data_IF_828901887878
#
_entry.id   IF_828901887878
#
_cell.length_a   1.000
_cell.length_b   1.000
_cell.length_c   1.000
_cell.angle_alpha   90.00
_cell.angle_beta   90.00
_cell.angle_gamma   90.00
#
_symmetry.space_group_name_H-M   'P 1'
#
loop_
_entity.id
_entity.type
_entity.pdbx_description
1 polymer ?
#
# COMPACT_ATOMS: atom_id res chain seq x y z
N UNK A 1 10.22 -1.16 -7.96
CA UNK A 1 8.48 -0.80 -7.86
C UNK A 1 8.05 -0.56 -6.78
N UNK A 2 7.98 -1.20 -5.59
CA UNK A 2 7.86 -0.47 -4.33
C UNK A 2 8.17 0.15 -4.09
N UNK A 3 9.47 0.86 -4.13
CA UNK A 3 10.31 2.08 -3.80
C UNK A 3 9.34 3.29 -4.26
N UNK A 4 9.13 3.15 -5.04
CA UNK A 4 8.33 4.47 -6.05
C UNK A 4 6.82 4.38 -5.40
N UNK A 5 6.30 2.94 -5.70
CA UNK A 5 4.91 3.06 -4.36
C UNK A 5 4.86 4.01 -3.47
N UNK A 6 5.82 3.37 -2.78
CA UNK A 6 5.91 4.53 -1.25
C UNK A 6 6.12 5.42 -1.35
N UNK A 7 7.11 6.26 -1.86
CA UNK A 7 7.41 7.33 -2.67
C UNK A 7 5.93 8.11 -3.06
N UNK A 8 5.29 7.85 -3.75
CA UNK A 8 4.00 8.28 -4.79
C UNK A 8 3.28 8.23 -3.52
N UNK A 9 3.13 7.30 -2.38
CA UNK A 9 1.91 7.30 -1.43
C UNK A 9 2.20 8.44 -0.41
N UNK A 10 3.06 8.52 -0.21
CA UNK A 10 3.73 9.37 0.87
C UNK A 10 4.11 10.67 0.61
N UNK A 11 3.82 11.56 -0.96
CA UNK A 11 3.95 12.41 -1.47
C UNK A 11 2.40 12.99 -1.72
N UNK A 12 1.66 11.96 -3.32
CA UNK A 12 0.84 12.35 -3.62
C UNK A 12 -0.50 12.13 -2.59
N UNK A 13 -0.47 11.50 -1.92
CA UNK A 13 -1.24 10.24 -0.74
C UNK A 13 -1.87 11.74 0.45
N UNK A 14 -0.31 11.96 1.01
CA UNK A 14 -0.80 12.81 1.65
C UNK A 14 -0.90 14.03 1.09
N UNK A 15 -0.83 14.90 -0.46
CA UNK A 15 -1.19 15.89 -0.64
C UNK A 15 -3.03 15.23 -0.95
N UNK A 16 -3.33 14.85 -1.21
CA UNK A 16 -4.41 14.33 -1.40
C UNK A 16 -5.52 14.65 -0.16
N UNK A 17 -4.79 13.72 0.90
CA UNK A 17 -5.82 13.87 2.03
C UNK A 17 -5.45 14.98 2.75
N UNK A 18 -4.70 15.81 2.76
CA UNK A 18 -4.66 17.12 3.80
C UNK A 18 -4.88 18.43 2.73
N UNK A 19 -4.85 18.16 1.42
CA UNK A 19 -5.43 19.22 0.22
C UNK A 19 -4.15 20.69 0.54
N UNK A 20 -3.21 20.10 1.28
CA UNK A 20 -2.54 21.10 1.07
C UNK A 20 -0.89 21.04 0.48
N UNK A 21 -0.17 21.71 -0.13
CA UNK A 21 0.93 21.14 -1.13
C UNK A 21 2.52 21.98 -0.10
N UNK A 22 2.31 21.42 1.30
CA UNK A 22 3.25 21.23 1.64
C UNK A 22 4.72 20.64 1.97
N UNK A 23 5.84 21.14 0.95
CA UNK A 23 6.82 20.50 1.34
C UNK A 23 7.89 20.14 2.13
N UNK A 24 7.44 20.69 2.96
CA UNK A 24 7.74 20.24 4.53
C UNK A 24 7.20 19.33 5.06
N UNK A 25 6.20 18.66 5.06
CA UNK A 25 5.37 17.39 5.19
C UNK A 25 6.49 16.05 4.50
N UNK A 26 6.87 16.67 3.41
CA UNK A 26 7.46 15.30 2.49
C UNK A 26 9.10 15.27 2.98
N UNK A 27 9.35 16.64 3.20
CA UNK A 27 10.94 16.83 3.73
C UNK A 27 11.37 16.01 5.44
N UNK A 28 9.83 16.32 6.39
CA UNK A 28 9.69 15.73 7.56
C UNK A 28 9.63 14.11 7.67
N UNK A 29 9.40 13.59 6.16
CA UNK A 29 8.73 12.24 6.44
C UNK A 29 10.02 11.26 6.21
N UNK A 30 10.40 10.47 7.61
CA UNK A 30 11.47 9.41 7.37
C UNK A 30 11.63 8.36 6.19
N UNK A 31 10.43 8.17 5.74
CA UNK A 31 10.47 7.40 4.75
C UNK A 31 11.19 7.54 3.00
N UNK A 32 11.15 9.31 2.80
CA UNK A 32 11.73 9.93 2.10
C UNK A 32 13.59 9.96 2.02
N UNK A 33 13.99 9.92 3.46
CA UNK A 33 15.82 9.90 3.51
C UNK A 33 15.38 8.28 3.16
N UNK A 34 15.29 7.16 3.80
CA UNK A 34 15.55 5.86 3.61
C UNK A 34 15.30 5.65 2.22
N UNK A 35 14.39 6.28 1.30
CA UNK A 35 14.55 5.93 -0.23
C UNK A 35 15.39 6.56 -0.91
N UNK A 36 15.95 7.78 -0.64
CA UNK A 36 17.17 8.46 -0.90
C UNK A 36 18.57 7.75 -0.76
N UNK A 37 18.63 7.36 0.84
CA UNK A 37 19.80 6.45 0.90
C UNK A 37 19.63 5.10 0.30
N UNK A 38 18.63 4.36 0.21
CA UNK A 38 18.38 3.39 -0.81
C UNK A 38 18.97 3.32 -2.00
N UNK A 39 18.68 4.20 -2.52
CA UNK A 39 19.38 4.29 -4.24
C UNK A 39 20.43 4.72 -3.99
N UNK A 40 20.88 5.61 -3.03
CA UNK A 40 22.85 5.84 -3.10
C UNK A 40 23.10 4.36 -3.17
N UNK A 41 22.71 3.72 -2.09
CA UNK A 41 23.26 2.47 -1.70
C UNK A 41 23.36 1.73 -2.84
N UNK A 42 22.26 1.55 -3.90
CA UNK A 42 22.06 0.34 -4.96
C UNK A 42 22.85 1.55 -6.16
N UNK A 43 22.85 2.34 -6.22
CA UNK A 43 23.71 3.15 -6.97
C UNK A 43 25.32 2.65 -7.05
N UNK A 44 25.91 3.19 -6.29
CA UNK A 44 27.10 2.66 -5.87
C UNK A 44 27.37 1.39 -5.80
N UNK A 45 26.68 0.59 -5.61
CA UNK A 45 27.28 -1.07 -5.17
C UNK A 45 27.63 -1.14 -3.95
N UNK A 46 27.14 -0.27 -2.74
CA UNK A 46 28.10 -0.27 -1.45
C UNK A 46 27.38 -1.88 -0.91
N UNK A 47 28.63 -2.72 -0.84
CA UNK A 47 28.32 -3.57 -0.12
C UNK A 47 28.75 -3.63 1.37
N UNK A 48 27.18 -3.64 1.87
CA UNK A 48 26.59 -3.50 3.42
C UNK A 48 27.12 -4.38 4.11
N UNK A 49 27.94 -4.31 5.21
CA UNK A 49 28.14 -5.41 6.17
C UNK A 49 26.94 -6.08 6.92
N UNK A 50 27.37 -7.39 6.73
CA UNK A 50 26.13 -8.60 7.37
C UNK A 50 25.13 -8.31 8.69
N UNK A 51 25.84 -7.58 9.48
CA UNK A 51 25.34 -6.92 10.22
C UNK A 51 23.94 -6.20 10.53
N UNK A 52 24.35 -5.05 9.67
CA UNK A 52 23.43 -3.62 8.72
C UNK A 52 21.92 -4.84 8.05
N UNK A 53 22.22 -5.91 7.40
CA UNK A 53 21.84 -5.69 6.64
C UNK A 53 20.38 -7.40 7.36
N UNK A 54 21.35 -7.83 8.42
CA UNK A 54 20.69 -8.91 9.50
C UNK A 54 19.67 -8.08 10.47
N UNK A 55 20.19 -6.81 11.03
CA UNK A 55 19.47 -6.20 11.66
C UNK A 55 18.20 -5.30 11.06
N UNK A 56 17.96 -4.78 9.32
CA UNK A 56 17.33 -4.54 9.00
C UNK A 56 16.27 -5.40 8.78
N UNK A 57 16.49 -6.52 8.20
CA UNK A 57 15.71 -8.17 8.42
C UNK A 57 14.68 -8.24 9.70
N UNK A 58 15.55 -8.09 10.54
CA UNK A 58 14.65 -8.34 11.57
C UNK A 58 14.07 -7.10 11.81
N UNK A 59 14.32 -5.91 12.01
CA UNK A 59 13.38 -4.68 11.84
C UNK A 59 12.41 -4.65 10.61
N UNK A 60 12.46 -5.23 9.68
CA UNK A 60 11.08 -5.37 9.12
C UNK A 60 10.19 -6.66 9.35
N UNK A 61 10.45 -7.52 9.55
CA UNK A 61 9.27 -8.61 10.67
C UNK A 61 8.80 -8.08 11.99
N UNK A 62 9.28 -7.31 12.52
CA UNK A 62 9.06 -6.12 13.51
C UNK A 62 8.23 -5.64 13.41
N UNK A 63 8.25 -5.03 12.14
CA UNK A 63 7.65 -3.90 11.39
C UNK A 63 5.88 -4.14 10.89
N UNK A 64 6.15 -5.57 10.16
CA UNK A 64 5.07 -6.35 9.77
C UNK A 64 4.56 -6.71 10.93
N UNK A 65 4.33 -7.10 12.24
CA UNK A 65 3.65 -7.54 12.81
C UNK A 65 3.06 -6.54 13.64
N UNK A 66 4.03 -4.89 13.81
CA UNK A 66 3.60 -3.67 14.33
C UNK A 66 2.13 -2.95 13.39
N UNK A 67 2.72 -3.48 12.64
CA UNK A 67 1.71 -2.84 11.64
C UNK A 67 0.39 -3.74 11.13
N UNK A 68 0.12 -4.90 11.30
CA UNK A 68 -0.89 -6.03 11.87
C UNK A 68 -1.38 -5.74 12.71
N UNK A 69 -0.45 -5.70 13.89
CA UNK A 69 -1.35 -5.84 15.02
C UNK A 69 -2.25 -4.14 15.21
N UNK A 70 -1.57 -3.11 14.72
CA UNK A 70 -2.32 -1.80 14.68
C UNK A 70 -3.48 -2.37 13.63
N UNK A 71 -3.55 -2.48 12.59
CA UNK A 71 -4.87 -2.39 11.86
C UNK A 71 -5.87 -3.65 12.55
N UNK A 72 -5.50 -4.79 13.35
CA UNK A 72 -6.14 -5.39 13.81
C UNK A 72 -6.89 -4.12 15.42
N UNK A 73 -5.85 -3.97 16.23
CA UNK A 73 -6.36 -2.98 16.88
C UNK A 73 -7.56 -1.47 16.34
N UNK A 74 -7.15 -1.34 15.09
CA UNK A 74 -8.11 -0.54 14.36
C UNK A 74 -9.35 -0.87 14.41
N UNK A 75 -9.28 -2.64 13.71
CA UNK A 75 -10.81 -3.07 13.51
C UNK A 75 -11.48 -2.97 14.88
N UNK A 76 -10.96 -3.38 15.65
CA UNK A 76 -11.80 -3.58 17.07
C UNK A 76 -12.76 -2.15 17.26
N UNK A 77 -12.40 -0.80 17.11
CA UNK A 77 -12.86 0.26 16.89
C UNK A 77 -13.69 0.66 15.66
N UNK A 78 -13.80 -0.09 15.27
CA UNK A 78 -14.77 0.31 13.98
C UNK A 78 -16.40 0.37 14.67
N UNK A 79 -17.19 1.00 14.67
CA UNK A 79 -18.61 0.98 14.33
C UNK A 79 -18.59 0.91 12.79
N UNK A 80 -19.37 0.27 12.77
CA UNK A 80 -19.78 -0.61 10.99
C UNK A 80 -20.57 0.89 10.68
N UNK A 81 -20.14 1.75 10.25
CA UNK A 81 -20.88 2.89 9.70
C UNK A 81 -21.27 2.83 8.28
N UNK A 82 -20.31 2.61 7.64
CA UNK A 82 -20.46 2.65 6.10
C UNK A 82 -19.71 0.98 5.59
N UNK A 83 -20.60 0.26 5.96
CA UNK A 83 -20.68 -1.22 4.98
C UNK A 83 -20.91 -1.05 3.96
N UNK A 84 -21.78 -0.51 3.42
CA UNK A 84 -22.43 -0.22 2.00
C UNK A 84 -21.66 0.82 1.35
N UNK A 85 -21.11 1.59 1.12
CA UNK A 85 -20.12 2.23 1.01
C UNK A 85 -18.40 1.75 0.60
N UNK A 86 -18.08 0.73 1.97
CA UNK A 86 -16.87 -0.04 1.65
C UNK A 86 -16.79 -1.20 1.18
N UNK A 87 -18.68 -1.73 0.93
CA UNK A 87 -18.46 -2.92 -0.22
C UNK A 87 -17.99 -2.65 -1.56
N UNK A 88 -19.00 -1.11 -1.87
CA UNK A 88 -18.87 -0.48 -3.35
C UNK A 88 -17.54 -0.44 -3.53
N UNK A 89 -16.48 0.53 -2.71
CA UNK A 89 -15.26 0.96 -2.96
C UNK A 89 -14.62 -0.52 -3.35
N UNK A 90 -14.58 -1.05 -2.67
CA UNK A 90 -14.04 -2.72 -2.12
C UNK A 90 -14.14 -3.36 -3.59
N UNK A 91 -15.79 -3.83 -4.63
CA UNK A 91 -15.96 -4.22 -5.25
C UNK A 91 -15.23 -3.64 -6.32
N UNK A 92 -15.28 -2.51 -6.87
CA UNK A 92 -14.33 -1.12 -7.69
C UNK A 92 -13.56 -1.64 -7.75
N UNK A 93 -12.87 -1.52 -6.51
CA UNK A 93 -11.45 -1.61 -6.73
C UNK A 93 -11.06 -3.14 -7.11
N UNK A 94 -11.60 -4.31 -6.70
CA UNK A 94 -10.81 -5.33 -7.44
C UNK A 94 -11.45 -5.77 -8.66
N UNK A 95 -12.43 -5.30 -9.16
CA UNK A 95 -12.83 -5.35 -10.30
C UNK A 95 -12.14 -4.64 -11.68
N UNK A 96 -11.71 -3.07 -10.97
CA UNK A 96 -10.77 -1.93 -11.94
C UNK A 96 -9.27 -2.57 -12.10
N UNK A 97 -9.29 -2.44 -10.92
CA UNK A 97 -7.50 -2.86 -10.30
C UNK A 97 -6.97 -4.13 -11.39
N UNK A 98 -7.42 -5.11 -11.06
CA UNK A 98 -7.14 -6.28 -12.47
C UNK A 98 -7.71 -6.28 -13.83
N UNK A 99 -8.34 -5.41 -14.42
CA UNK A 99 -8.74 -4.71 -15.35
C UNK A 99 -7.92 -3.85 -16.36
N UNK A 100 -7.21 -2.67 -15.34
CA UNK A 100 -6.42 -2.23 -15.33
C UNK A 100 -4.85 -2.87 -15.64
N UNK A 101 -4.71 -3.59 -15.06
CA UNK A 101 -3.38 -4.80 -14.85
C UNK A 101 -3.60 -5.19 -16.33
N UNK A 102 -4.41 -5.89 -16.81
CA UNK A 102 -4.47 -6.60 -18.17
C UNK A 102 -4.05 -5.48 -19.04
N UNK A 103 -4.93 -4.41 -19.16
CA UNK A 103 -4.81 -3.07 -19.92
C UNK A 103 -3.32 -3.05 -20.32
N UNK A 104 -2.67 -2.55 -19.17
CA UNK A 104 -1.43 -2.29 -19.04
C UNK A 104 -0.41 -3.60 -19.77
N UNK A 105 -1.11 -4.64 -19.37
CA UNK A 105 -0.12 -5.90 -19.89
C UNK A 105 -0.30 -5.78 -21.45
N UNK A 106 -1.72 -5.39 -21.60
CA UNK A 106 -1.68 -5.48 -23.07
C UNK A 106 -0.95 -4.78 -24.29
N UNK A 107 -0.85 -3.07 -23.41
CA UNK A 107 -0.26 -2.20 -23.81
C UNK A 107 1.46 -2.15 -24.02
N UNK A 108 1.60 -2.55 -23.20
CA UNK A 108 3.40 -2.41 -22.98
C UNK A 108 3.61 -4.17 -23.26
N UNK A 109 2.83 -4.87 -24.22
CA UNK A 109 3.33 -6.55 -24.35
C UNK A 109 4.16 -6.96 -23.36
N UNK A 110 3.36 -6.55 -21.79
CA UNK A 110 4.24 -7.84 -20.94
C UNK A 110 3.98 -9.41 -21.29
N UNK A 111 5.10 -10.05 -20.69
CA UNK A 111 5.37 -11.33 -20.87
C UNK A 111 5.79 -11.99 -19.33
N UNK A 112 5.72 -13.04 -18.80
CA UNK A 112 5.98 -13.82 -18.10
C UNK A 112 5.92 -13.49 -16.53
N UNK A 113 7.24 -13.12 -15.83
CA UNK A 113 7.17 -12.84 -14.80
C UNK A 113 6.38 -11.55 -14.79
N UNK A 114 7.05 -10.91 -15.32
CA UNK A 114 6.52 -8.95 -15.01
C UNK A 114 5.37 -8.73 -15.07
N UNK A 115 4.60 -9.54 -16.19
CA UNK A 115 3.23 -9.53 -16.35
C UNK A 115 2.53 -9.98 -15.26
N UNK A 116 2.75 -11.71 -14.74
CA UNK A 116 2.25 -11.94 -13.50
C UNK A 116 2.54 -10.99 -12.42
N UNK A 117 3.36 -10.44 -11.94
CA UNK A 117 3.38 -9.32 -10.52
C UNK A 117 2.81 -8.23 -10.66
N UNK A 118 2.70 -7.68 -12.28
CA UNK A 118 1.96 -6.60 -12.33
C UNK A 118 0.18 -6.54 -12.15
N UNK A 119 -0.07 -7.80 -12.60
CA UNK A 119 -1.22 -8.15 -12.59
C UNK A 119 -2.09 -8.34 -10.98
N UNK A 120 -0.96 -9.05 -10.25
CA UNK A 120 -1.01 -9.36 -8.94
C UNK A 120 -0.84 -8.01 -7.95
N UNK A 121 -0.55 -6.96 -8.21
CA UNK A 121 -0.04 -5.74 -7.62
C UNK A 121 -1.30 -5.33 -8.24
N UNK A 122 -2.38 -5.10 -8.99
CA UNK A 122 -3.04 -4.38 -9.57
C UNK A 122 -4.40 -5.11 -8.70
N UNK A 123 -4.15 -6.24 -8.33
CA UNK A 123 -5.53 -6.74 -7.59
C UNK A 123 -5.12 -6.89 -6.11
N UNK A 124 -4.13 -6.30 -5.80
CA UNK A 124 -4.11 -6.09 -4.25
C UNK A 124 -5.14 -5.39 -3.45
N UNK A 125 -5.66 -5.40 -2.67
CA UNK A 125 -6.33 -5.17 -1.78
C UNK A 125 -6.34 -3.73 -1.36
N UNK A 126 -7.04 -2.74 -0.56
CA UNK A 126 -6.55 -1.57 0.05
C UNK A 126 -5.74 -1.61 0.75
N UNK A 127 -4.33 -1.11 0.81
CA UNK A 127 -2.81 -1.19 1.64
C UNK A 127 -3.58 -0.25 2.97
N UNK A 128 -2.87 -1.08 4.10
CA UNK A 128 -2.93 -0.38 5.09
C UNK A 128 -2.37 0.59 5.77
N UNK A 129 -1.19 0.89 4.71
CA UNK A 129 -0.73 2.37 4.69
C UNK A 129 -1.79 3.79 4.49
N UNK A 130 -2.61 3.56 3.92
CA UNK A 130 -4.29 4.66 3.78
C UNK A 130 -4.39 4.66 4.42
N UNK A 131 -4.78 3.56 5.90
CA UNK A 131 -4.95 3.53 7.37
C UNK A 131 -4.35 4.74 8.10
N UNK A 132 -3.36 4.34 8.00
CA UNK A 132 -2.22 5.27 8.29
C UNK A 132 -2.02 6.65 8.08
N UNK A 133 -1.96 6.95 6.84
CA UNK A 133 -2.16 8.41 6.26
C UNK A 133 -2.91 9.22 6.61
N UNK A 134 -4.46 8.02 6.68
CA UNK A 134 -6.03 8.74 6.98
C UNK A 134 -5.76 9.30 8.09
N UNK A 135 -5.15 8.52 9.27
CA UNK A 135 -5.34 9.08 10.89
C UNK A 135 -4.54 9.72 11.13
N UNK A 136 -3.72 9.95 10.75
CA UNK A 136 -2.68 11.74 10.84
C UNK A 136 -3.44 12.87 10.19
N UNK A 137 -3.91 12.53 8.81
CA UNK A 137 -4.33 14.06 8.05
C UNK A 137 -5.83 14.23 8.08
N UNK A 138 -6.67 13.11 8.56
CA UNK A 138 -8.26 13.44 7.88
C UNK A 138 -9.04 12.79 8.83
N UNK A 139 -10.44 13.30 9.15
CA UNK A 139 -11.63 13.76 9.89
C UNK A 139 -11.54 12.13 10.16
N UNK A 140 -12.38 11.97 11.14
CA UNK A 140 -12.63 10.35 12.40
C UNK A 140 -13.29 9.36 11.49
N UNK A 141 -14.89 10.29 11.27
CA UNK A 141 -14.86 9.43 9.75
C UNK A 141 -14.98 9.19 8.63
N UNK A 142 -13.75 9.82 8.22
CA UNK A 142 -12.96 8.82 6.84
C UNK A 142 -11.78 8.23 7.22
N UNK A 143 -11.41 7.75 8.32
CA UNK A 143 -10.23 6.75 8.84
C UNK A 143 -11.09 5.91 8.78
N UNK A 144 -12.65 6.18 9.82
CA UNK A 144 -13.36 4.29 10.24
C UNK A 144 -13.73 3.89 8.66
N UNK A 145 -13.89 4.95 7.52
CA UNK A 145 -14.40 4.45 6.15
C UNK A 145 -13.51 3.46 5.48
N UNK A 146 -12.10 4.52 5.24
CA UNK A 146 -10.96 3.66 4.87
C UNK A 146 -10.47 2.39 5.60
N UNK A 147 -10.54 2.16 6.55
CA UNK A 147 -10.47 1.15 7.65
C UNK A 147 -11.19 0.14 7.39
N UNK A 148 -12.79 0.18 7.19
CA UNK A 148 -13.56 -0.48 6.53
C UNK A 148 -13.59 -1.43 5.05
N UNK A 149 -13.21 -0.27 4.31
CA UNK A 149 -12.62 -0.55 3.23
C UNK A 149 -11.72 -1.68 3.13
N UNK A 150 -10.48 -1.54 3.95
CA UNK A 150 -9.00 -2.59 3.89
C UNK A 150 -9.79 -3.82 4.22
N UNK A 151 -10.70 -4.02 5.53
CA UNK A 151 -11.22 -5.38 5.93
C UNK A 151 -11.77 -5.52 4.86
N UNK A 152 -12.84 -4.91 4.04
CA UNK A 152 -14.10 -5.84 3.03
C UNK A 152 -13.34 -6.52 2.14
N UNK A 153 -12.27 -5.59 1.58
CA UNK A 153 -11.80 -6.03 0.28
C UNK A 153 -10.62 -6.76 0.43
N UNK A 154 -9.77 -7.20 1.75
CA UNK A 154 -9.11 -7.91 2.29
C UNK A 154 -9.87 -9.64 2.18
N UNK A 155 -10.83 -9.51 2.79
CA UNK A 155 -12.06 -10.41 2.51
C UNK A 155 -11.90 -11.52 1.07
N UNK A 156 -12.70 -9.93 0.58
CA UNK A 156 -13.05 -10.43 -1.17
C UNK A 156 -11.75 -10.86 -1.64
N UNK A 157 -10.34 -10.33 -0.98
CA UNK A 157 -9.26 -10.75 -2.31
C UNK A 157 -8.40 -12.13 -1.97
N UNK A 158 -9.24 -12.77 -1.01
CA UNK A 158 -9.28 -14.34 -0.51
C UNK A 158 -9.72 -14.87 -1.69
N UNK A 159 -10.58 -14.41 -2.38
CA UNK A 159 -11.39 -15.28 -3.57
C UNK A 159 -10.85 -14.56 -4.39
N UNK A 160 -10.90 -13.33 -4.87
CA UNK A 160 -10.39 -12.55 -6.23
C UNK A 160 -8.83 -12.74 -6.50
N UNK A 161 -8.11 -12.94 -6.03
CA UNK A 161 -6.44 -12.85 -5.90
C UNK A 161 -6.33 -14.47 -6.83
N UNK A 162 -6.86 -15.44 -6.15
CA UNK A 162 -6.84 -16.59 -6.94
C UNK A 162 -7.33 -17.09 -8.52
N UNK A 163 -8.61 -16.59 -7.89
CA UNK A 163 -9.06 -16.56 -9.54
C UNK A 163 -8.02 -15.76 -10.54
N UNK A 164 -7.52 -14.42 -10.53
CA UNK A 164 -6.73 -14.05 -11.02
C UNK A 164 -5.38 -14.34 -11.31
N UNK A 165 -5.06 -14.69 -10.60
CA UNK A 165 -3.46 -15.84 -10.76
C UNK A 165 -3.49 -17.25 -11.56
N UNK A 166 -5.08 -17.76 -11.61
CA UNK A 166 -5.36 -19.01 -12.32
C UNK A 166 -5.39 -18.53 -13.79
N UNK A 167 -5.79 -17.12 -14.41
CA UNK A 167 -5.72 -16.71 -15.50
C UNK A 167 -4.72 -16.11 -16.20
#
# INVERSE_FOLDING_TARGET
ITSLIILCHFTLGVFLADRKFNLNVILKNPPFYAIIFSAIVLFYEIKMPVFVVNTTEWLMYVTIFLILMSLGIALTRLKVFSFANALISSFTRMIIGPAIGFFLIFIFNLKGFAAGVLLIQCSMPSAVLNYLVGSIYSPKKIVDSIASTIVVSTLISFVTIPIVVYI
#
